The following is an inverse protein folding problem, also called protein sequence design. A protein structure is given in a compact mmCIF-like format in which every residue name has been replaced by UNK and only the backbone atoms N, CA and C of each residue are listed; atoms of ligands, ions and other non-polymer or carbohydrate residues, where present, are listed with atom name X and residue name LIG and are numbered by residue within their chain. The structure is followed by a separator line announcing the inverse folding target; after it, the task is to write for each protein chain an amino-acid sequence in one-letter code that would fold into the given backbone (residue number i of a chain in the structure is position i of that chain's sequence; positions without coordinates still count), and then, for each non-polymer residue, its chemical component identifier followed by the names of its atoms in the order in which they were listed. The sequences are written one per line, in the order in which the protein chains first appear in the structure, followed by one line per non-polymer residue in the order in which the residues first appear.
data_IF_968714990468
#
_entry.id   IF_968714990468
#
_cell.length_a   1.000
_cell.length_b   1.000
_cell.length_c   1.000
_cell.angle_alpha   90.00
_cell.angle_beta   90.00
_cell.angle_gamma   90.00
#
_symmetry.space_group_name_H-M   'P 1'
#
loop_
_entity.id
_entity.type
_entity.pdbx_description
1 polymer ?
#
# COMPACT_ATOMS: atom_id res chain seq x y z
N UNK A 1 10.37 -2.14 16.19
CA UNK A 1 10.29 -3.19 15.52
C UNK A 1 10.80 -2.79 13.75
N UNK A 2 12.09 -3.23 12.87
CA UNK A 2 12.48 -2.62 12.06
C UNK A 2 11.74 -3.22 10.97
N UNK A 3 11.08 -1.98 9.63
CA UNK A 3 10.49 -2.46 8.43
C UNK A 3 11.21 -3.46 8.17
N UNK A 4 12.34 -2.99 7.85
CA UNK A 4 13.22 -3.61 6.65
C UNK A 4 13.42 -4.95 7.18
N UNK A 5 13.81 -5.08 8.31
CA UNK A 5 14.12 -6.69 8.88
C UNK A 5 13.08 -7.44 8.24
N UNK A 6 11.83 -7.41 8.82
CA UNK A 6 10.73 -8.23 8.88
C UNK A 6 10.65 -7.83 6.99
N UNK A 7 11.10 -7.24 5.80
CA UNK A 7 10.90 -6.87 4.60
C UNK A 7 11.75 -7.92 4.54
N UNK A 8 13.29 -8.03 4.94
CA UNK A 8 14.00 -9.11 3.97
C UNK A 8 13.39 -10.95 4.56
N UNK A 9 12.16 -10.92 5.75
CA UNK A 9 12.27 -12.21 5.93
C UNK A 9 11.01 -12.39 4.99
N UNK A 10 10.52 -11.38 5.02
CA UNK A 10 8.77 -11.99 3.62
C UNK A 10 9.09 -11.89 2.28
N UNK A 11 9.79 -11.01 2.05
CA UNK A 11 9.83 -11.00 0.52
C UNK A 11 10.14 -11.85 -0.35
N UNK A 12 11.49 -12.45 0.25
CA UNK A 12 11.12 -14.10 -0.37
C UNK A 12 10.54 -14.90 -0.13
N UNK A 13 9.95 -14.88 0.51
CA UNK A 13 8.80 -15.46 0.61
C UNK A 13 7.27 -15.51 -0.46
N UNK A 14 7.17 -14.56 -0.14
CA UNK A 14 6.21 -13.76 -1.64
C UNK A 14 6.54 -14.08 -2.70
N UNK A 15 7.77 -14.18 -3.06
CA UNK A 15 8.49 -14.14 -4.11
C UNK A 15 8.43 -15.54 -5.08
N UNK A 16 8.80 -17.03 -3.70
CA UNK A 16 8.48 -17.78 -3.84
C UNK A 16 7.19 -18.53 -4.44
N UNK A 17 6.47 -17.29 -4.17
CA UNK A 17 4.87 -17.64 -4.69
C UNK A 17 4.02 -16.79 -5.72
N UNK A 18 5.20 -16.42 -6.83
CA UNK A 18 5.29 -15.87 -8.33
C UNK A 18 4.92 -14.41 -7.89
N UNK A 19 4.85 -14.13 -6.53
CA UNK A 19 3.69 -12.50 -6.22
C UNK A 19 5.10 -11.37 -5.55
N UNK A 20 5.04 -10.49 -5.58
CA UNK A 20 5.93 -9.05 -4.94
C UNK A 20 4.95 -8.63 -3.77
N UNK A 21 6.27 -8.21 -3.03
CA UNK A 21 5.55 -7.40 -2.02
C UNK A 21 4.80 -6.14 -2.34
N UNK A 22 3.66 -5.61 -1.93
CA UNK A 22 3.61 -4.36 -2.06
C UNK A 22 3.63 -3.80 -0.70
N UNK A 23 3.46 -3.83 0.26
CA UNK A 23 3.53 -3.19 1.73
C UNK A 23 3.14 -4.01 2.74
N UNK A 24 3.75 -4.08 4.09
CA UNK A 24 3.89 -4.28 5.49
C UNK A 24 3.24 -3.15 6.45
N UNK A 25 2.03 -3.65 7.30
CA UNK A 25 1.90 -2.59 8.43
C UNK A 25 1.51 -3.51 9.35
N UNK A 26 1.96 -2.36 10.38
CA UNK A 26 2.03 -3.29 11.74
C UNK A 26 0.48 -2.48 12.91
N UNK A 27 -0.41 -3.54 12.94
CA UNK A 27 -2.07 -2.78 13.66
C UNK A 27 -1.22 -3.47 15.20
N UNK A 28 -0.96 -2.39 16.15
CA UNK A 28 -1.35 -2.81 17.48
C UNK A 28 -2.62 -2.73 17.99
N UNK A 29 -2.67 -4.24 18.85
CA UNK A 29 -4.34 -4.53 19.04
C UNK A 29 -3.96 -4.88 20.69
N UNK A 30 -5.21 -4.39 21.85
CA UNK A 30 -5.09 -5.10 22.95
C UNK A 30 -4.68 -6.11 23.34
N UNK A 31 -4.64 -7.20 22.68
CA UNK A 31 -4.54 -8.54 23.13
C UNK A 31 -3.34 -9.16 22.46
N UNK A 32 -3.57 -8.87 20.94
CA UNK A 32 -2.46 -9.15 20.05
C UNK A 32 -1.73 -7.93 19.04
N UNK A 33 -1.15 -8.13 18.22
CA UNK A 33 -0.82 -7.43 16.94
C UNK A 33 -1.23 -8.29 16.03
N UNK A 34 -1.26 -7.09 15.15
CA UNK A 34 -1.56 -8.00 13.59
C UNK A 34 -0.46 -7.47 13.03
N UNK A 35 0.31 -8.21 11.98
CA UNK A 35 1.13 -8.24 10.89
C UNK A 35 0.17 -8.28 9.54
N UNK A 36 -0.36 -7.00 9.01
CA UNK A 36 -0.77 -7.02 7.62
C UNK A 36 0.37 -7.36 6.38
N UNK A 37 0.29 -8.09 5.74
CA UNK A 37 0.93 -8.10 4.51
C UNK A 37 0.22 -7.89 3.32
N UNK A 38 0.93 -6.89 2.15
CA UNK A 38 -0.30 -6.57 0.80
C UNK A 38 0.62 -6.89 0.16
N UNK A 39 0.05 -8.13 -0.95
CA UNK A 39 0.76 -8.59 -1.93
C UNK A 39 0.13 -8.02 -3.34
N UNK A 40 1.36 -8.21 -4.53
CA UNK A 40 0.55 -8.30 -6.20
C UNK A 40 0.87 -8.94 -6.73
N UNK A 41 0.37 -9.09 -7.99
CA UNK A 41 1.12 -9.95 -9.44
C UNK A 41 1.13 -9.11 -10.16
N UNK A 42 2.05 -9.69 -10.86
CA UNK A 42 2.36 -8.96 -12.14
C UNK A 42 1.03 -9.74 -13.53
N UNK A 43 0.62 -10.74 -13.09
CA UNK A 43 -0.56 -11.13 -13.74
C UNK A 43 -1.60 -10.45 -13.12
N UNK A 44 -2.65 -11.93 -12.74
CA UNK A 44 -3.82 -11.76 -11.84
C UNK A 44 -3.45 -12.51 -10.51
N UNK A 45 -3.87 -11.70 -9.57
CA UNK A 45 -3.78 -11.73 -8.01
C UNK A 45 -5.09 -12.46 -7.54
N UNK A 46 -5.01 -13.94 -7.05
CA UNK A 46 -5.84 -14.02 -6.22
C UNK A 46 -6.37 -14.39 -4.82
N UNK A 47 -7.28 -14.88 -4.43
CA UNK A 47 -7.41 -14.98 -2.80
C UNK A 47 -6.40 -16.77 -2.67
N UNK A 48 -6.21 -17.24 -3.39
CA UNK A 48 -5.54 -18.45 -3.29
C UNK A 48 -3.93 -18.11 -3.37
N UNK A 49 -3.37 -17.20 -4.21
CA UNK A 49 -2.10 -16.65 -3.68
C UNK A 49 -2.01 -16.12 -2.40
N UNK A 50 -3.10 -15.42 -2.17
CA UNK A 50 -3.18 -15.14 -0.28
C UNK A 50 -2.58 -15.96 0.40
N UNK A 51 -3.92 -17.31 0.38
CA UNK A 51 -3.95 -17.94 1.10
C UNK A 51 -2.48 -19.65 0.95
N UNK A 52 -1.47 -19.23 0.16
CA UNK A 52 -0.19 -19.91 -0.20
C UNK A 52 0.65 -19.21 0.63
N UNK A 53 0.72 -17.87 0.22
CA UNK A 53 1.87 -16.96 0.90
C UNK A 53 1.43 -16.97 2.86
N UNK A 54 0.51 -16.74 2.72
CA UNK A 54 -0.38 -16.72 4.20
C UNK A 54 0.10 -18.16 5.01
N UNK A 55 0.18 -19.61 4.51
CA UNK A 55 0.29 -20.59 5.16
C UNK A 55 1.94 -20.84 5.00
N UNK A 56 2.90 -19.97 3.78
CA UNK A 56 4.26 -19.95 3.69
C UNK A 56 4.93 -19.33 5.00
N UNK A 57 4.07 -17.89 5.36
CA UNK A 57 4.48 -17.36 6.23
C UNK A 57 4.49 -17.86 7.49
N UNK A 58 3.22 -18.31 8.15
CA UNK A 58 3.35 -19.19 8.72
C UNK A 58 4.06 -19.81 9.87
N UNK A 59 4.48 -20.67 8.62
CA UNK A 59 6.21 -21.49 9.06
C UNK A 59 7.29 -21.06 9.00
N UNK A 60 7.29 -19.68 8.91
CA UNK A 60 8.19 -18.76 9.18
C UNK A 60 8.85 -18.52 10.64
N UNK A 61 9.77 -19.25 11.03
CA UNK A 61 9.81 -19.20 12.70
C UNK A 61 10.56 -17.92 12.79
N UNK A 62 11.65 -17.53 12.30
CA UNK A 62 12.19 -15.56 12.51
C UNK A 62 11.13 -14.81 12.81
N UNK A 63 9.67 -14.80 11.90
CA UNK A 63 8.81 -13.96 12.37
C UNK A 63 7.89 -14.25 13.76
N UNK A 64 8.15 -15.74 13.80
CA UNK A 64 7.79 -15.71 15.77
C UNK A 64 8.43 -15.63 16.66
N UNK A 65 9.65 -15.36 16.23
CA UNK A 65 11.02 -14.87 16.95
C UNK A 65 10.76 -12.96 17.01
N UNK A 66 10.28 -12.24 16.02
CA UNK A 66 10.16 -11.21 15.61
C UNK A 66 8.95 -10.62 16.92
N UNK A 67 7.80 -10.91 16.76
CA UNK A 67 6.44 -11.21 17.25
C UNK A 67 5.58 -11.32 18.58
N UNK A 68 6.80 -13.30 18.88
CA UNK A 68 6.20 -13.80 19.42
C UNK A 68 5.05 -14.77 18.86
N UNK A 69 4.97 -15.75 19.63
CA UNK A 69 3.44 -16.58 19.42
C UNK A 69 2.47 -16.14 19.17
N UNK A 70 1.81 -14.86 19.94
CA UNK A 70 0.95 -14.61 19.64
C UNK A 70 0.44 -13.63 19.03
N UNK A 71 0.35 -13.58 17.72
CA UNK A 71 0.04 -12.41 16.57
C UNK A 71 -0.64 -12.49 15.46
N UNK A 72 -1.78 -12.32 14.58
CA UNK A 72 -2.33 -12.21 14.01
C UNK A 72 -1.78 -11.91 12.58
N UNK A 73 -1.52 -12.89 11.48
CA UNK A 73 -1.07 -12.55 10.22
C UNK A 73 -2.27 -12.72 9.19
N UNK A 74 -1.84 -11.55 8.38
CA UNK A 74 -2.90 -11.32 7.42
C UNK A 74 -2.72 -10.98 5.92
N UNK A 75 -2.95 -12.10 5.16
CA UNK A 75 -2.17 -10.98 3.94
C UNK A 75 -3.45 -11.21 2.79
N UNK A 76 -3.29 -9.80 2.10
CA UNK A 76 -4.27 -9.47 1.49
C UNK A 76 -3.82 -8.80 -0.23
N UNK A 77 -4.33 -8.57 -1.01
CA UNK A 77 -4.29 -7.76 -2.16
C UNK A 77 -4.53 -6.20 -1.60
N UNK A 78 -3.29 -5.53 -2.67
CA UNK A 78 -3.97 -4.26 -2.16
C UNK A 78 -5.58 -3.35 -2.22
N UNK A 79 -6.17 -4.14 -3.17
CA UNK A 79 -7.20 -3.23 -3.17
C UNK A 79 -7.30 -2.17 -4.63
N UNK A 80 -8.82 -1.67 -4.23
CA UNK A 80 -8.52 -0.43 -5.71
C UNK A 80 -8.46 0.93 -5.04
N UNK A 81 -8.66 0.24 -3.69
CA UNK A 81 -7.67 1.94 -2.84
C UNK A 81 -6.45 1.69 -2.40
N UNK A 82 -6.22 1.10 -2.93
CA UNK A 82 -4.42 0.59 -2.54
C UNK A 82 -3.73 1.55 -1.65
N UNK A 83 -3.32 1.40 -0.65
CA UNK A 83 -2.24 2.48 -0.37
C UNK A 83 -0.77 2.36 -0.89
N UNK A 84 0.31 3.50 -0.85
CA UNK A 84 1.69 3.44 -0.86
C UNK A 84 2.52 3.25 0.13
N UNK A 85 3.29 2.78 -0.42
CA UNK A 85 4.36 2.48 0.97
C UNK A 85 5.78 3.34 0.37
N UNK A 86 5.80 3.09 -0.93
CA UNK A 86 6.97 3.39 -0.96
C UNK A 86 6.63 4.83 -2.90
N UNK A 87 7.64 5.79 -2.78
CA UNK A 87 7.42 6.63 -3.56
C UNK A 87 8.00 6.15 -4.90
N UNK A 88 8.34 5.16 -5.25
CA UNK A 88 8.71 4.14 -6.47
C UNK A 88 7.36 3.38 -6.89
N UNK A 89 6.01 3.57 -5.92
CA UNK A 89 5.15 2.64 -6.42
C UNK A 89 4.19 3.56 -7.34
N UNK A 90 4.33 4.77 -7.24
CA UNK A 90 2.89 6.07 -7.97
C UNK A 90 3.60 6.21 -9.27
N UNK A 91 4.79 5.50 -9.58
CA UNK A 91 5.52 5.78 -11.23
C UNK A 91 4.12 5.68 -12.37
N UNK A 92 3.62 4.10 -11.58
CA UNK A 92 2.52 3.16 -12.36
C UNK A 92 1.32 4.46 -12.69
N UNK A 93 0.96 4.92 -11.46
CA UNK A 93 -0.22 5.65 -11.38
C UNK A 93 -0.35 7.25 -11.49
N UNK A 94 0.78 7.52 -12.74
CA UNK A 94 0.41 8.75 -13.23
C UNK A 94 -0.34 8.91 -14.10
N UNK A 95 -1.49 10.40 -13.30
CA UNK A 95 -2.55 10.21 -14.20
C UNK A 95 -4.05 10.11 -13.16
N UNK A 96 -3.78 9.22 -12.17
CA UNK A 96 -4.65 8.83 -11.40
C UNK A 96 -4.57 10.00 -9.95
N UNK A 97 -6.12 9.61 -9.42
CA UNK A 97 -6.19 10.70 -8.06
C UNK A 97 -5.65 9.85 -7.11
N UNK A 98 -4.85 10.96 -5.91
CA UNK A 98 -4.58 10.52 -5.10
C UNK A 98 -5.52 10.92 -4.14
N UNK A 99 -5.65 10.42 -2.69
CA UNK A 99 -5.65 11.25 -0.92
C UNK A 99 -4.83 10.97 -0.12
N UNK A 100 -4.12 11.72 0.56
CA UNK A 100 -2.77 12.15 0.91
C UNK A 100 -3.02 12.88 2.51
N UNK A 101 -2.64 12.32 3.06
CA UNK A 101 -2.70 13.33 4.45
C UNK A 101 -1.43 13.39 5.39
N UNK A 102 -0.81 14.67 5.39
CA UNK A 102 0.55 14.77 6.02
C UNK A 102 0.72 14.77 7.13
N UNK A 103 1.76 14.54 8.07
CA UNK A 103 2.40 15.04 9.00
C UNK A 103 1.77 15.75 9.85
N UNK A 104 2.36 16.83 9.30
CA UNK A 104 2.28 18.65 9.97
C UNK A 104 1.42 19.38 8.68
N UNK A 105 0.92 20.28 9.22
CA UNK A 105 0.06 21.29 8.54
C UNK A 105 0.68 22.05 7.34
N UNK A 106 -0.05 22.00 6.66
CA UNK A 106 0.49 22.65 5.41
C UNK A 106 -0.79 24.07 5.31
N UNK A 107 -0.31 24.79 5.09
CA UNK A 107 -1.29 25.86 4.92
C UNK A 107 -2.63 25.97 5.54
N UNK A 108 -2.44 25.33 6.85
CA UNK A 108 -3.40 25.23 8.01
C UNK A 108 -4.27 23.76 7.74
N UNK A 109 -4.09 22.94 7.00
CA UNK A 109 -4.60 21.82 6.62
C UNK A 109 -3.51 20.36 6.47
N UNK A 110 -3.99 19.13 6.57
CA UNK A 110 -3.32 18.03 6.72
C UNK A 110 -4.02 16.94 4.92
N UNK A 111 -4.77 16.91 4.72
CA UNK A 111 -5.79 16.04 4.20
C UNK A 111 -5.88 16.98 2.54
N UNK A 112 -4.86 16.43 1.56
CA UNK A 112 -4.66 16.69 -0.21
C UNK A 112 -5.79 15.80 -0.70
N UNK A 113 -6.13 16.09 -1.64
CA UNK A 113 -6.65 15.01 -3.10
C UNK A 113 -6.52 15.86 -4.25
N UNK A 114 -5.74 15.20 -5.31
CA UNK A 114 -5.30 15.91 -6.53
C UNK A 114 -4.98 14.69 -7.68
N UNK A 115 -5.00 14.99 -8.76
CA UNK A 115 -4.50 14.26 -9.75
C UNK A 115 -2.69 13.87 -9.65
N UNK A 116 -2.34 12.60 -9.72
CA UNK A 116 -1.26 12.55 -9.76
C UNK A 116 -0.75 12.93 -11.20
N UNK A 117 0.31 14.35 -11.05
CA UNK A 117 1.09 14.66 -12.33
C UNK A 117 2.39 13.92 -12.51
N UNK A 118 3.48 14.01 -11.90
CA UNK A 118 4.77 13.46 -11.81
C UNK A 118 5.15 13.51 -10.41
N UNK A 119 6.50 12.24 -10.53
CA UNK A 119 7.08 12.20 -9.03
C UNK A 119 8.53 11.86 -9.38
N UNK A 120 9.43 11.96 -8.76
CA UNK A 120 10.69 11.44 -8.71
C UNK A 120 10.99 10.73 -7.82
N UNK A 121 12.51 10.46 -7.43
CA UNK A 121 12.89 9.26 -5.66
C UNK A 121 12.91 10.30 -4.22
N UNK A 122 12.22 11.61 -4.45
CA UNK A 122 11.70 11.91 -3.05
C UNK A 122 10.25 12.57 -2.92
N UNK A 123 10.06 13.69 -3.96
CA UNK A 123 8.89 14.29 -4.36
C UNK A 123 8.00 13.79 -5.32
N UNK A 124 6.40 14.17 -5.31
CA UNK A 124 5.70 14.06 -6.45
C UNK A 124 4.55 15.19 -6.05
N UNK A 125 3.91 15.21 -7.59
CA UNK A 125 3.37 16.30 -7.61
C UNK A 125 1.61 16.15 -7.68
N UNK A 126 0.72 17.41 -7.50
CA UNK A 126 -0.51 16.75 -7.19
C UNK A 126 -1.54 18.11 -7.98
N UNK A 127 -2.33 17.66 -8.72
CA UNK A 127 -3.42 18.87 -9.39
C UNK A 127 -4.20 18.93 -8.50
N UNK A 128 -4.54 19.47 -7.15
CA UNK A 128 -5.90 19.52 -6.29
C UNK A 128 -6.49 20.02 -6.82
N UNK A 129 -7.81 18.77 -6.58
CA UNK A 129 -9.21 18.31 -7.01
C UNK A 129 -9.98 19.97 -7.29
N UNK A 130 -9.97 20.67 -5.93
CA UNK A 130 -10.71 22.39 -5.43
C UNK A 130 -10.43 22.99 -6.31
N UNK A 131 -8.81 23.61 -6.00
CA UNK A 131 -8.21 24.66 -6.13
C UNK A 131 -7.49 24.75 -7.67
N UNK A 132 -7.26 23.96 -8.30
CA UNK A 132 -6.24 23.56 -9.74
C UNK A 132 -5.07 23.63 -9.38
N UNK A 133 -4.42 23.88 -8.11
CA UNK A 133 -3.30 24.16 -7.67
C UNK A 133 -2.05 23.37 -8.06
N UNK A 134 -1.11 23.65 -8.30
CA UNK A 134 0.13 21.94 -8.52
C UNK A 134 0.43 22.79 -6.86
N UNK A 135 0.46 21.11 -6.04
CA UNK A 135 1.00 20.84 -5.07
C UNK A 135 2.16 20.01 -5.19
N UNK A 136 3.39 20.44 -4.55
CA UNK A 136 4.79 19.70 -4.40
C UNK A 136 4.58 18.75 -3.04
N UNK A 137 5.00 17.33 -2.96
CA UNK A 137 4.88 16.94 -1.82
C UNK A 137 5.77 15.75 -1.47
N UNK A 138 6.57 15.77 -0.17
CA UNK A 138 7.76 14.84 -0.25
C UNK A 138 7.06 13.42 0.64
N UNK A 139 7.17 12.22 0.28
CA UNK A 139 6.53 11.08 0.30
C UNK A 139 6.46 10.69 1.83
N UNK A 140 8.15 10.89 2.27
CA UNK A 140 8.24 10.83 3.92
C UNK A 140 7.52 11.61 4.41
N UNK A 141 6.63 13.08 4.09
CA UNK A 141 6.13 13.92 4.92
C UNK A 141 4.81 13.15 5.25
N UNK A 142 4.18 12.35 4.62
CA UNK A 142 2.87 12.03 4.49
C UNK A 142 2.74 10.34 5.83
N UNK A 143 1.56 10.78 6.39
CA UNK A 143 1.15 9.61 7.11
C UNK A 143 0.44 8.65 6.01
N UNK A 144 -0.60 9.31 5.60
CA UNK A 144 -0.97 8.60 4.55
C UNK A 144 -0.82 8.87 2.85
N UNK A 145 -0.47 8.09 1.93
CA UNK A 145 -1.17 7.97 0.59
C UNK A 145 -1.51 7.08 -0.07
N UNK A 146 -2.93 6.79 -0.55
CA UNK A 146 -3.66 6.36 -1.18
C UNK A 146 -4.54 6.46 -2.33
N UNK A 147 -4.82 5.75 -3.24
CA UNK A 147 -5.30 5.48 -4.87
C UNK A 147 -6.81 6.14 -4.33
N UNK A 148 -7.10 7.26 -4.99
CA UNK A 148 -9.14 8.00 -4.86
C UNK A 148 -9.16 6.84 -6.19
N UNK A 149 -9.96 5.91 -6.03
CA UNK A 149 -10.87 5.49 -7.62
C UNK A 149 -11.67 5.88 -7.53
N UNK A 150 -12.00 6.23 -9.22
CA UNK A 150 -12.88 6.69 -9.59
C UNK A 150 -14.18 5.86 -9.63
N UNK A 151 -15.05 5.98 -9.38
CA UNK A 151 -15.97 4.64 -8.96
C UNK A 151 -16.77 4.84 -10.78
N UNK A 152 -16.67 5.54 -11.58
CA UNK A 152 -17.39 5.82 -12.69
C UNK A 152 -16.97 5.00 -14.11
N UNK A 153 -15.52 5.04 -13.53
CA UNK A 153 -14.76 4.32 -14.49
C UNK A 153 -15.02 2.90 -14.36
N UNK A 154 -14.73 2.78 -12.79
CA UNK A 154 -14.73 0.96 -12.24
C UNK A 154 -16.03 0.78 -12.76
N UNK A 155 -17.19 1.04 -13.01
CA UNK A 155 -18.69 0.77 -13.01
C UNK A 155 -18.88 0.80 -14.73
N UNK A 156 -18.07 1.51 -15.31
CA UNK A 156 -18.39 1.09 -16.88
C UNK A 156 -17.32 0.08 -17.12
N UNK A 157 -16.33 -0.05 -16.75
CA UNK A 157 -15.39 -1.25 -17.30
C UNK A 157 -16.17 -2.07 -16.43
N UNK A 158 -16.56 -2.36 -15.35
CA UNK A 158 -17.25 -3.83 -15.04
C UNK A 158 -18.75 -4.17 -15.64
N UNK A 159 -19.25 -3.43 -16.01
CA UNK A 159 -20.41 -3.47 -16.65
C UNK A 159 -20.60 -3.68 -18.59
N UNK A 160 -19.28 -3.28 -18.73
CA UNK A 160 -18.65 -3.84 -20.21
C UNK A 160 -18.13 -5.13 -20.24
N UNK A 161 -17.40 -5.64 -18.98
CA UNK A 161 -17.16 -7.21 -18.96
C UNK A 161 -17.92 -8.35 -18.56
N UNK A 162 -19.55 -8.12 -19.04
CA UNK A 162 -20.12 -9.10 -19.41
C UNK A 162 -20.50 -9.73 -20.73
#
# INVERSE_FOLDING_TARGET
MNIEELKNIIEPVVNRNECFLWGIEILRGKKRNTLRVFIDSYDNIDINDCESVSRDLSYEPSLDMLFGDDYVLEVSTPGIDRKFFDISQLNDFIGESLECKTKELINGKRKFSGKLTGCNDVTFTIKETRESNILELKFTDLDLCKLKPNYNNFIKEHSHAK
#
